data_IF_696960168274
#
_entry.id   IF_696960168274
#
_cell.length_a   1.000
_cell.length_b   1.000
_cell.length_c   1.000
_cell.angle_alpha   90.00
_cell.angle_beta   90.00
_cell.angle_gamma   90.00
#
_symmetry.space_group_name_H-M   'P 1'
#
loop_
_entity.id
_entity.type
_entity.pdbx_description
1 polymer ?
#
# COMPACT_ATOMS: atom_id res chain seq x y z
N UNK A 1 7.05 14.96 -36.61
CA UNK A 1 6.43 14.05 -36.36
C UNK A 1 7.36 13.33 -35.10
N UNK A 2 8.88 13.56 -35.03
CA UNK A 2 9.36 12.86 -34.09
C UNK A 2 9.07 13.29 -33.01
N UNK A 3 8.67 15.24 -32.56
CA UNK A 3 7.89 15.45 -31.49
C UNK A 3 6.96 15.08 -30.93
N UNK A 4 5.88 14.42 -31.83
CA UNK A 4 4.38 13.93 -31.21
C UNK A 4 4.75 12.46 -30.95
N UNK A 5 5.59 11.82 -31.44
CA UNK A 5 6.16 9.87 -31.07
C UNK A 5 6.69 10.25 -29.82
N UNK A 6 7.11 11.35 -29.62
CA UNK A 6 7.72 11.41 -27.88
C UNK A 6 6.73 11.54 -26.48
N UNK A 7 6.22 12.67 -27.55
CA UNK A 7 4.94 12.89 -26.26
C UNK A 7 3.31 11.85 -26.06
N UNK A 8 3.66 10.84 -27.18
CA UNK A 8 2.94 10.03 -27.27
C UNK A 8 2.98 8.93 -26.63
N UNK A 9 4.49 8.76 -26.18
CA UNK A 9 5.28 7.26 -25.69
C UNK A 9 5.33 8.10 -24.15
N UNK A 10 5.51 8.74 -23.63
CA UNK A 10 5.42 9.82 -22.49
C UNK A 10 3.80 9.39 -21.91
N UNK A 11 2.97 9.78 -22.67
CA UNK A 11 1.69 9.85 -21.79
C UNK A 11 1.39 8.49 -21.58
N UNK A 12 2.08 7.64 -22.53
CA UNK A 12 1.75 5.87 -22.47
C UNK A 12 2.32 5.55 -21.00
N UNK A 13 3.45 5.97 -21.11
CA UNK A 13 4.46 5.49 -20.02
C UNK A 13 3.53 6.25 -18.40
N UNK A 14 3.59 7.29 -18.33
CA UNK A 14 2.95 8.08 -17.38
C UNK A 14 1.44 7.35 -17.02
N UNK A 15 0.34 6.78 -18.09
CA UNK A 15 -0.82 6.41 -17.80
C UNK A 15 -0.44 5.00 -16.75
N UNK A 16 0.48 4.16 -17.10
CA UNK A 16 0.98 3.37 -16.25
C UNK A 16 1.21 3.18 -15.04
N UNK A 17 1.95 4.35 -14.70
CA UNK A 17 2.49 4.85 -13.26
C UNK A 17 0.89 5.16 -12.46
N UNK A 18 0.55 5.96 -12.88
CA UNK A 18 -0.42 6.42 -12.19
C UNK A 18 -1.62 5.63 -11.58
N UNK A 19 -2.04 4.66 -12.05
CA UNK A 19 -2.65 3.62 -11.72
C UNK A 19 -2.43 3.02 -10.48
N UNK A 20 -0.57 2.40 -10.30
CA UNK A 20 -0.03 1.67 -9.34
C UNK A 20 -0.15 2.90 -7.83
N UNK A 21 -0.28 3.78 -8.42
CA UNK A 21 0.24 5.46 -7.33
C UNK A 21 -1.35 5.48 -6.70
N UNK A 22 -2.41 5.25 -7.54
CA UNK A 22 -3.54 6.15 -6.45
C UNK A 22 -4.51 4.34 -6.64
N UNK A 23 -4.00 3.37 -6.81
CA UNK A 23 -4.59 2.47 -5.89
C UNK A 23 -4.27 1.91 -4.47
N UNK A 24 -3.09 3.00 -3.75
CA UNK A 24 -2.24 2.65 -2.41
C UNK A 24 -3.80 2.68 -1.61
N UNK A 25 -4.07 0.96 -0.71
CA UNK A 25 -4.62 1.42 0.15
C UNK A 25 -4.39 1.79 1.47
N UNK A 26 -4.87 2.26 2.28
CA UNK A 26 -4.05 2.48 3.45
C UNK A 26 -5.08 1.11 4.52
N UNK A 27 -4.31 0.53 4.88
CA UNK A 27 -5.10 -0.58 6.14
C UNK A 27 -4.66 -0.48 7.51
N UNK A 28 -5.43 -0.27 8.46
CA UNK A 28 -5.36 0.12 9.48
C UNK A 28 -5.80 -1.35 10.62
N UNK A 29 -5.36 -1.91 11.01
CA UNK A 29 -5.48 -2.86 11.95
C UNK A 29 -4.93 -2.18 13.10
N UNK A 30 -6.23 -2.72 13.88
CA UNK A 30 -5.58 -3.25 15.82
C UNK A 30 -5.80 -4.12 15.97
N UNK A 31 -5.10 -4.71 17.07
CA UNK A 31 -4.51 -5.83 17.47
C UNK A 31 -4.27 -6.27 18.77
N UNK A 32 -5.06 -7.22 19.54
CA UNK A 32 -4.11 -7.42 20.58
C UNK A 32 -3.47 -8.64 21.55
N UNK A 33 -2.23 -8.41 21.81
CA UNK A 33 -1.63 -10.10 22.13
C UNK A 33 -1.72 -10.36 23.43
N UNK A 34 -2.29 -11.01 23.46
CA UNK A 34 -1.75 -11.54 25.02
C UNK A 34 -0.87 -12.59 25.19
N UNK A 35 0.04 -12.63 26.30
CA UNK A 35 1.13 -13.32 26.49
C UNK A 35 1.24 -13.91 27.60
N UNK A 36 0.92 -14.86 28.15
CA UNK A 36 0.77 -16.01 29.13
C UNK A 36 2.51 -16.34 30.15
N UNK A 37 2.52 -15.86 31.41
CA UNK A 37 3.73 -15.89 31.74
C UNK A 37 3.85 -16.12 33.14
N UNK A 38 4.90 -16.95 34.05
CA UNK A 38 5.03 -17.39 35.58
C UNK A 38 4.60 -16.04 36.53
N UNK A 39 4.23 -14.76 36.12
CA UNK A 39 4.43 -13.70 36.51
C UNK A 39 2.65 -12.89 36.34
N UNK A 40 2.22 -13.64 35.32
CA UNK A 40 0.45 -13.28 35.19
C UNK A 40 0.41 -12.92 33.92
N UNK A 41 -0.78 -12.83 32.81
CA UNK A 41 -1.00 -12.13 31.67
C UNK A 41 -0.65 -10.98 31.53
N UNK A 42 0.11 -10.93 30.06
CA UNK A 42 0.14 -9.38 29.81
C UNK A 42 -0.92 -9.11 28.75
N UNK A 43 -1.27 -8.04 28.60
CA UNK A 43 -1.79 -7.74 27.60
C UNK A 43 -1.14 -6.21 26.84
N UNK A 44 -0.60 -7.08 25.35
CA UNK A 44 -0.17 -5.52 25.10
C UNK A 44 -0.81 -5.86 23.28
N UNK A 45 -1.48 -4.02 23.10
CA UNK A 45 -2.15 -3.76 22.62
C UNK A 45 -0.80 -3.43 21.24
N UNK A 46 -1.10 -4.00 20.14
CA UNK A 46 -1.09 -3.32 18.79
C UNK A 46 -1.47 -2.81 17.63
N UNK A 47 -0.85 -1.40 16.87
CA UNK A 47 -1.86 -0.77 16.20
C UNK A 47 -0.56 -1.02 14.41
N UNK A 48 -1.38 -1.56 13.77
CA UNK A 48 -0.26 -1.94 13.23
C UNK A 48 -1.28 -0.90 11.28
N UNK A 49 -0.12 -0.14 10.46
CA UNK A 49 -0.57 1.00 9.75
C UNK A 49 0.29 0.59 8.84
N UNK A 50 -0.47 -0.61 7.89
CA UNK A 50 -0.12 -0.91 6.46
C UNK A 50 -0.18 -0.29 5.68
N UNK A 51 0.90 0.04 4.56
CA UNK A 51 0.32 0.63 3.26
C UNK A 51 0.77 -0.57 2.56
N UNK A 52 -0.64 -0.87 1.57
CA UNK A 52 -0.37 -1.96 0.44
C UNK A 52 -0.63 -1.52 -0.68
N UNK A 53 0.45 -1.96 -1.66
CA UNK A 53 0.65 -1.13 -3.02
C UNK A 53 -0.71 -2.05 -3.70
N UNK A 54 -2.14 -1.75 -4.26
CA UNK A 54 -3.07 -2.36 -4.30
C UNK A 54 -3.07 -2.24 -5.60
N UNK A 55 -1.78 -2.59 -6.43
CA UNK A 55 -1.51 -3.75 -7.83
C UNK A 55 -2.63 -2.37 -9.25
N UNK A 56 -2.17 -2.88 -9.91
CA UNK A 56 -2.96 -1.96 -11.35
C UNK A 56 -4.62 -3.25 -11.33
N UNK A 57 -5.16 -2.42 -11.01
CA UNK A 57 -7.08 -2.46 -10.97
C UNK A 57 -7.56 -2.63 -12.65
N UNK A 58 -7.27 -3.38 -12.87
CA UNK A 58 -7.28 -3.88 -14.91
C UNK A 58 -9.03 -3.87 -14.74
#
# INVERSE_FOLDING_TARGET
MKKKLITLLFIIGISMFLPACSNMHMTGGVGLNFSGGPYGMRVTPSVNVGMYGGGYLW
#
